data_IF_361059125422
#
_entry.id   IF_361059125422
#
_cell.length_a   1.000
_cell.length_b   1.000
_cell.length_c   1.000
_cell.angle_alpha   90.00
_cell.angle_beta   90.00
_cell.angle_gamma   90.00
#
_symmetry.space_group_name_H-M   'P 1'
#
loop_
_entity.id
_entity.type
_entity.pdbx_description
1 polymer ?
#
# COMPACT_ATOMS: atom_id res chain seq x y z
N UNK A 1 13.15 19.74 32.69
CA UNK A 1 11.79 19.33 31.70
C UNK A 1 12.09 17.48 31.35
N UNK A 2 10.92 17.10 31.30
CA UNK A 2 11.21 15.70 30.84
C UNK A 2 10.59 15.60 29.20
N UNK A 3 11.54 15.21 28.00
CA UNK A 3 10.94 15.27 27.37
C UNK A 3 10.58 13.46 27.15
N UNK A 4 9.26 13.65 26.89
CA UNK A 4 8.49 12.25 26.42
C UNK A 4 8.82 11.79 24.76
N UNK A 5 9.77 10.58 24.73
CA UNK A 5 9.53 10.56 24.01
C UNK A 5 8.54 10.16 22.47
N UNK A 6 8.29 10.44 21.36
CA UNK A 6 7.18 10.28 20.52
C UNK A 6 7.27 8.84 20.45
N UNK A 7 5.63 8.28 20.12
CA UNK A 7 5.56 6.58 20.42
C UNK A 7 6.27 6.23 18.83
N UNK A 8 7.04 5.17 18.85
CA UNK A 8 7.44 4.67 17.78
C UNK A 8 7.02 3.97 16.41
N UNK A 9 5.36 4.14 16.36
CA UNK A 9 4.82 3.61 15.68
C UNK A 9 3.53 4.76 15.52
N UNK A 10 4.17 6.12 15.21
CA UNK A 10 2.74 7.18 14.87
C UNK A 10 1.87 6.92 13.76
N UNK A 11 0.29 6.60 13.69
CA UNK A 11 0.21 6.88 11.88
C UNK A 11 -0.80 7.67 11.92
N UNK A 12 -0.72 8.22 11.07
CA UNK A 12 -1.40 9.72 10.14
C UNK A 12 -2.09 9.42 9.15
N UNK A 13 -3.29 10.00 9.49
CA UNK A 13 -4.74 10.08 8.24
C UNK A 13 -5.29 11.76 8.19
N UNK A 14 -4.47 11.70 7.04
CA UNK A 14 -5.05 13.58 6.74
C UNK A 14 -6.37 13.59 6.05
N UNK A 15 -7.07 15.23 6.53
CA UNK A 15 -8.01 14.30 6.00
C UNK A 15 -8.36 15.10 4.73
N UNK A 16 -9.57 14.21 3.75
CA UNK A 16 -9.61 14.32 2.56
C UNK A 16 -10.05 15.65 1.96
N UNK A 17 -10.66 16.51 2.15
CA UNK A 17 -11.12 17.62 1.50
C UNK A 17 -10.02 18.45 1.60
N UNK A 18 -9.22 18.78 2.62
CA UNK A 18 -8.23 20.28 2.34
C UNK A 18 -6.94 19.89 2.71
N UNK A 19 -7.01 18.82 3.59
CA UNK A 19 -5.30 18.06 4.33
C UNK A 19 -4.84 19.23 5.16
N UNK A 20 -5.77 20.24 5.81
CA UNK A 20 -5.07 20.92 7.07
C UNK A 20 -5.30 20.56 8.12
N UNK A 21 -6.37 19.63 8.07
CA UNK A 21 -6.12 18.65 9.51
C UNK A 21 -5.55 16.91 9.13
N UNK A 22 -5.47 16.54 10.51
CA UNK A 22 -5.27 15.14 10.57
C UNK A 22 -5.40 14.25 11.94
N UNK A 23 -5.56 13.15 11.74
CA UNK A 23 -6.28 12.04 12.84
C UNK A 23 -4.44 11.56 13.00
N UNK A 24 -4.20 11.60 14.50
CA UNK A 24 -2.73 10.72 14.67
C UNK A 24 -2.97 9.98 15.57
N UNK A 25 -2.49 8.56 15.35
CA UNK A 25 -2.62 7.64 16.33
C UNK A 25 -1.24 7.21 17.20
N UNK A 26 -1.45 6.97 17.88
CA UNK A 26 0.18 7.29 19.00
C UNK A 26 -0.26 6.01 20.32
N UNK A 27 0.28 4.65 20.48
CA UNK A 27 0.23 4.02 21.20
C UNK A 27 1.27 4.45 22.40
N UNK A 28 0.46 4.08 23.38
CA UNK A 28 1.28 3.93 24.88
C UNK A 28 1.58 2.43 25.34
N UNK A 29 2.46 1.72 25.48
CA UNK A 29 2.35 0.73 25.90
C UNK A 29 2.17 0.55 27.08
N UNK A 30 3.58 1.37 27.87
CA UNK A 30 3.38 1.22 29.22
C UNK A 30 2.21 1.78 29.83
N UNK A 31 1.14 2.24 29.48
CA UNK A 31 0.24 2.73 29.98
C UNK A 31 -1.23 1.94 29.46
N UNK A 32 -0.97 0.94 28.89
CA UNK A 32 -1.85 0.51 27.80
C UNK A 32 -3.10 1.36 27.44
N UNK A 33 -2.50 2.35 26.70
CA UNK A 33 -3.50 3.18 25.95
C UNK A 33 -3.19 3.43 24.62
N UNK A 34 -4.12 4.00 24.05
CA UNK A 34 -3.93 4.54 22.55
C UNK A 34 -4.60 5.76 22.49
N UNK A 35 -3.52 6.68 22.02
CA UNK A 35 -4.55 7.74 22.01
C UNK A 35 -4.24 8.32 20.53
N UNK A 36 -5.73 8.84 20.40
CA UNK A 36 -6.17 9.27 18.88
C UNK A 36 -6.11 10.86 19.33
N UNK A 37 -5.17 11.26 18.68
CA UNK A 37 -5.25 12.83 18.59
C UNK A 37 -5.91 13.35 17.06
N UNK A 38 -6.36 14.81 17.47
CA UNK A 38 -7.08 15.69 16.35
C UNK A 38 -6.05 16.93 16.07
N UNK A 39 -5.45 17.11 14.84
CA UNK A 39 -4.69 18.14 14.63
C UNK A 39 -4.84 19.32 13.35
N UNK A 40 -4.83 20.31 14.02
CA UNK A 40 -5.20 21.38 12.46
C UNK A 40 -3.55 21.91 12.70
N UNK A 41 -3.42 22.09 11.19
CA UNK A 41 -2.19 22.21 10.59
C UNK A 41 -0.96 21.61 11.90
N UNK A 42 0.47 22.36 12.54
CA UNK A 42 0.85 21.80 13.55
C UNK A 42 0.51 22.35 15.21
N UNK A 43 -0.80 22.14 14.99
CA UNK A 43 -1.49 22.43 16.64
C UNK A 43 -2.02 21.17 16.60
N UNK A 44 -1.82 20.38 17.69
CA UNK A 44 -3.11 19.55 18.06
C UNK A 44 -4.20 20.35 18.49
N UNK A 45 -5.38 19.76 18.08
CA UNK A 45 -6.73 20.71 18.54
C UNK A 45 -7.53 19.86 19.80
N UNK A 46 -7.39 17.99 19.62
CA UNK A 46 -7.70 17.49 20.35
C UNK A 46 -7.37 16.56 20.66
N UNK A 47 -7.71 15.56 21.72
CA UNK A 47 -6.92 14.41 22.18
C UNK A 47 -7.76 13.45 22.59
N UNK A 48 -8.14 11.95 22.61
CA UNK A 48 -9.01 11.01 23.54
C UNK A 48 -7.93 10.04 23.55
N UNK A 49 -7.82 9.65 25.04
CA UNK A 49 -6.83 8.09 25.39
C UNK A 49 -8.56 6.80 25.40
N UNK A 50 -7.84 5.73 24.87
CA UNK A 50 -8.02 5.02 24.54
C UNK A 50 -7.93 3.53 25.31
N UNK A 51 -8.80 2.75 25.68
CA UNK A 51 -8.03 1.42 26.20
C UNK A 51 -8.48 0.75 25.34
N UNK A 52 -8.01 -0.79 25.01
CA UNK A 52 -8.18 -1.51 24.10
C UNK A 52 -8.99 -2.31 23.73
N UNK A 53 -10.59 -2.54 24.77
CA UNK A 53 -12.03 -2.46 24.75
C UNK A 53 -12.53 -1.43 23.56
N UNK A 54 -11.89 -0.43 24.04
CA UNK A 54 -12.67 1.00 23.25
C UNK A 54 -11.96 1.25 21.86
N UNK A 55 -10.79 0.97 21.71
CA UNK A 55 -9.95 0.80 20.24
C UNK A 55 -11.11 -0.15 19.47
N UNK A 56 -10.98 -1.21 19.99
CA UNK A 56 -11.93 -2.21 19.48
C UNK A 56 -13.28 -1.71 18.74
N UNK A 57 -14.13 -1.00 19.68
CA UNK A 57 -15.10 -1.11 19.52
C UNK A 57 -15.17 0.44 17.94
N UNK A 58 -14.50 1.22 18.01
CA UNK A 58 -14.11 2.22 17.54
C UNK A 58 -13.69 1.14 15.91
N UNK A 59 -12.69 0.52 16.05
CA UNK A 59 -12.13 -0.31 14.43
C UNK A 59 -13.75 -1.26 14.12
N UNK A 60 -14.49 -1.74 14.87
CA UNK A 60 -15.46 -1.91 14.44
C UNK A 60 -16.49 -0.98 13.63
N UNK A 61 -16.59 0.51 14.66
CA UNK A 61 -17.53 1.50 13.97
C UNK A 61 -17.01 2.09 12.30
N UNK A 62 -15.47 2.03 12.55
CA UNK A 62 -14.99 2.56 10.78
C UNK A 62 -15.57 1.28 10.31
N UNK A 63 -14.74 0.00 10.36
CA UNK A 63 -15.38 -0.90 9.82
C UNK A 63 -16.33 -0.90 8.90
N UNK A 64 -17.69 -0.80 9.42
CA UNK A 64 -19.17 -0.78 9.61
C UNK A 64 -19.26 0.34 8.38
N UNK A 65 -18.69 1.63 8.93
CA UNK A 65 -18.61 2.95 7.99
C UNK A 65 -18.47 2.35 6.74
N UNK A 66 -16.91 2.11 6.74
CA UNK A 66 -15.82 1.34 5.38
C UNK A 66 -16.94 0.26 4.33
N UNK A 67 -18.05 -0.17 4.78
CA UNK A 67 -18.22 -1.29 3.94
C UNK A 67 -19.99 -0.87 3.63
N UNK A 68 -20.48 0.59 4.60
CA UNK A 68 -21.43 0.97 3.91
C UNK A 68 -21.35 1.70 2.85
N UNK A 69 -19.64 2.42 2.59
CA UNK A 69 -19.49 3.24 1.66
C UNK A 69 -19.05 2.35 -0.11
N UNK A 70 -18.18 0.95 0.75
CA UNK A 70 -17.68 -0.08 -0.39
C UNK A 70 -19.53 -0.37 -0.92
N UNK A 71 -20.24 -0.43 -0.62
CA UNK A 71 -21.90 -0.86 -1.05
C UNK A 71 -22.18 -0.22 -2.86
N UNK A 72 -21.40 1.12 -2.74
CA UNK A 72 -21.42 1.32 -4.20
C UNK A 72 -20.29 0.36 -5.22
N UNK A 73 -20.89 -0.70 -6.21
CA UNK A 73 -19.93 -1.43 -6.67
C UNK A 73 -19.19 -0.34 -7.35
N UNK A 74 -17.77 -0.92 -7.52
CA UNK A 74 -17.24 -0.36 -8.56
C UNK A 74 -17.54 -0.88 -10.22
N UNK A 75 -17.70 0.09 -11.14
CA UNK A 75 -18.36 -0.38 -12.55
C UNK A 75 -17.57 -1.63 -12.92
N UNK A 76 -18.73 -2.83 -12.77
CA UNK A 76 -18.06 -3.98 -12.81
C UNK A 76 -17.83 -3.91 -13.90
N UNK A 77 -16.24 -4.60 -13.53
CA UNK A 77 -15.82 -5.41 -15.26
C UNK A 77 -16.66 -6.66 -14.82
N UNK A 78 -17.19 -6.41 -16.38
CA UNK A 78 -18.64 -7.33 -16.23
C UNK A 78 -18.34 -8.52 -16.17
N UNK A 79 -19.27 -9.41 -16.08
CA UNK A 79 -18.93 -11.24 -15.63
C UNK A 79 -17.72 -11.61 -16.31
N UNK A 80 -17.14 -11.39 -15.39
CA UNK A 80 -15.40 -12.46 -15.90
C UNK A 80 -16.40 -13.98 -15.53
N UNK A 81 -16.26 -14.12 -17.04
CA UNK A 81 -16.92 -16.07 -16.68
C UNK A 81 -15.60 -16.48 -15.98
N UNK A 82 -16.00 -17.94 -15.55
CA UNK A 82 -15.06 -19.05 -15.23
C UNK A 82 -13.47 -18.92 -15.99
N UNK A 83 -14.13 -18.91 -17.41
CA UNK A 83 -13.16 -19.05 -18.82
C UNK A 83 -12.57 -17.94 -18.81
N UNK A 84 -12.71 -16.74 -18.37
CA UNK A 84 -11.78 -15.69 -18.40
C UNK A 84 -10.52 -15.83 -17.39
N UNK A 85 -11.36 -15.90 -16.01
CA UNK A 85 -10.23 -16.39 -15.04
C UNK A 85 -9.45 -17.54 -14.75
N UNK A 86 -9.82 -18.59 -16.06
CA UNK A 86 -8.89 -20.16 -16.09
C UNK A 86 -7.78 -19.47 -17.60
N UNK A 87 -8.08 -18.62 -18.18
CA UNK A 87 -7.55 -18.06 -19.16
C UNK A 87 -6.61 -16.93 -19.03
N UNK A 88 -6.72 -16.36 -17.51
CA UNK A 88 -5.72 -15.47 -16.90
C UNK A 88 -5.07 -16.26 -16.24
N UNK A 89 -5.13 -16.95 -15.22
CA UNK A 89 -4.58 -18.30 -14.63
C UNK A 89 -3.48 -18.68 -15.06
N UNK A 90 -3.78 -19.23 -16.35
CA UNK A 90 -3.07 -20.53 -17.50
C UNK A 90 -2.33 -19.70 -17.61
N UNK A 91 -2.28 -18.26 -18.06
CA UNK A 91 -1.39 -17.35 -18.93
C UNK A 91 -0.20 -16.62 -17.61
N UNK A 92 -0.72 -16.87 -15.98
CA UNK A 92 0.25 -16.45 -15.06
C UNK A 92 0.84 -17.88 -15.22
N UNK A 93 0.41 -19.38 -14.82
CA UNK A 93 1.20 -19.88 -14.72
C UNK A 93 2.38 -20.56 -15.42
N UNK A 94 1.51 -20.06 -17.22
CA UNK A 94 3.00 -20.65 -18.22
C UNK A 94 4.03 -19.36 -17.77
N UNK A 95 3.72 -17.79 -17.73
CA UNK A 95 5.23 -17.56 -17.09
C UNK A 95 5.94 -17.55 -16.06
N UNK A 96 5.67 -18.16 -15.40
CA UNK A 96 6.11 -19.16 -14.16
C UNK A 96 7.33 -20.04 -14.31
N UNK A 97 6.13 -20.62 -15.18
CA UNK A 97 6.30 -22.31 -15.61
C UNK A 97 8.21 -22.18 -16.68
N UNK A 98 8.20 -20.34 -17.19
CA UNK A 98 9.11 -20.66 -18.41
C UNK A 98 10.42 -20.68 -17.85
N UNK A 99 11.65 -20.80 -18.37
CA UNK A 99 12.97 -21.61 -17.68
C UNK A 99 13.26 -19.69 -17.36
N UNK A 100 13.93 -19.23 -16.79
CA UNK A 100 14.72 -17.75 -16.78
C UNK A 100 15.90 -17.95 -17.66
N UNK A 101 15.83 -17.40 -18.52
CA UNK A 101 17.30 -17.28 -19.12
C UNK A 101 18.23 -17.01 -18.30
N UNK A 102 19.60 -17.67 -18.60
CA UNK A 102 20.76 -17.49 -17.75
C UNK A 102 21.32 -16.33 -17.82
N UNK A 103 22.19 -16.00 -16.71
CA UNK A 103 22.76 -14.44 -16.93
C UNK A 103 23.80 -14.80 -18.32
N UNK A 104 24.50 -16.01 -18.55
CA UNK A 104 25.05 -16.01 -19.88
C UNK A 104 24.22 -15.92 -21.19
N UNK A 105 22.94 -16.26 -20.82
CA UNK A 105 21.93 -16.15 -22.39
C UNK A 105 21.54 -14.80 -22.62
N UNK A 106 21.05 -14.10 -21.08
CA UNK A 106 21.13 -12.95 -21.49
C UNK A 106 22.06 -11.99 -21.84
N UNK A 107 23.38 -11.62 -21.73
CA UNK A 107 24.61 -11.24 -21.92
C UNK A 107 24.46 -11.55 -23.48
N UNK A 108 24.49 -12.47 -24.30
CA UNK A 108 24.81 -13.06 -24.94
C UNK A 108 24.19 -12.68 -26.06
N UNK A 109 22.29 -12.30 -26.02
CA UNK A 109 21.10 -11.75 -26.43
C UNK A 109 22.08 -9.99 -26.45
N UNK A 110 21.54 -9.43 -25.22
CA UNK A 110 22.42 -8.06 -25.47
C UNK A 110 23.21 -8.13 -26.43
N UNK A 111 24.43 -8.56 -26.46
CA UNK A 111 25.84 -8.18 -26.94
C UNK A 111 25.26 -8.03 -28.48
N UNK A 112 24.34 -9.23 -28.85
CA UNK A 112 23.95 -9.48 -30.35
C UNK A 112 23.27 -8.14 -30.40
N UNK A 113 22.39 -7.77 -30.02
CA UNK A 113 21.61 -6.50 -30.33
C UNK A 113 22.21 -5.82 -30.38
N UNK A 114 23.15 -5.53 -29.75
CA UNK A 114 24.35 -4.37 -29.87
C UNK A 114 25.35 -4.58 -30.93
N UNK A 115 25.56 -5.21 -31.49
CA UNK A 115 26.03 -5.74 -32.63
C UNK A 115 25.32 -5.46 -33.94
N UNK A 116 24.21 -5.76 -33.57
CA UNK A 116 23.42 -5.23 -34.98
C UNK A 116 23.06 -3.46 -35.01
N UNK A 117 23.27 -3.21 -34.00
CA UNK A 117 23.21 -1.78 -33.66
C UNK A 117 24.32 -0.87 -34.31
N UNK A 118 25.58 -1.68 -34.42
CA UNK A 118 26.97 -1.00 -34.65
C UNK A 118 26.89 -0.44 -35.90
N UNK A 119 27.64 0.73 -36.10
CA UNK A 119 27.59 1.35 -38.06
C UNK A 119 28.65 0.59 -38.25
N UNK A 120 28.79 0.55 -39.86
CA UNK A 120 29.78 -0.56 -40.41
C UNK A 120 31.34 -0.15 -40.87
N UNK A 121 31.18 1.66 -39.97
CA UNK A 121 32.96 1.96 -40.14
C UNK A 121 33.43 1.28 -38.87
N UNK A 122 32.52 0.85 -38.02
CA UNK A 122 33.77 -0.24 -37.00
C UNK A 122 33.47 -1.69 -37.15
N UNK A 123 33.04 -2.39 -38.01
CA UNK A 123 33.44 -3.54 -38.39
C UNK A 123 34.23 -3.68 -39.24
N UNK A 124 35.73 -4.14 -39.10
CA UNK A 124 37.19 -4.44 -39.11
C UNK A 124 36.89 -5.27 -40.45
#
# INVERSE_FOLDING_TARGET
MTVTALPARARWVWDARDRTRAVRVSTHPAQGLLNLSIWRDDLCVGTVKLRPDEVAGLVSGLTDGLAQLATTPPPAAGPATVTDLETRLAAVESRLSAPRPSAAARLRALAARLGEHLPPALRG
#
